data_IF_121254182417
#
_entry.id   IF_121254182417
#
_cell.length_a   1.000
_cell.length_b   1.000
_cell.length_c   1.000
_cell.angle_alpha   90.00
_cell.angle_beta   90.00
_cell.angle_gamma   90.00
#
_symmetry.space_group_name_H-M   'P 1'
#
loop_
_entity.id
_entity.type
_entity.pdbx_description
1 polymer ?
#
# COMPACT_ATOMS: atom_id res chain seq x y z
N UNK A 1 -10.95 8.35 -13.51
CA UNK A 1 -9.68 8.20 -12.12
C UNK A 1 -8.94 7.01 -12.28
N UNK A 2 -7.53 6.74 -12.19
CA UNK A 2 -7.23 5.05 -12.73
C UNK A 2 -6.78 4.37 -11.09
N UNK A 3 -6.92 3.14 -10.98
CA UNK A 3 -6.47 2.59 -9.57
C UNK A 3 -6.05 1.31 -10.19
N UNK A 4 -4.91 1.15 -9.28
CA UNK A 4 -4.23 0.04 -9.40
C UNK A 4 -4.90 -1.26 -8.64
N UNK A 5 -5.51 -2.35 -9.47
CA UNK A 5 -5.84 -3.65 -8.57
C UNK A 5 -5.52 -4.57 -9.29
N UNK A 6 -5.80 -5.98 -8.64
CA UNK A 6 -5.28 -7.63 -9.50
C UNK A 6 -4.10 -8.19 -8.33
N UNK A 7 -3.93 -9.44 -9.09
CA UNK A 7 -3.28 -10.38 -7.87
C UNK A 7 -1.56 -10.35 -8.26
N UNK A 8 -0.77 -10.54 -7.34
CA UNK A 8 0.45 -10.66 -7.27
C UNK A 8 0.79 -11.88 -6.74
N UNK A 9 1.99 -12.54 -6.71
CA UNK A 9 2.61 -13.39 -5.92
C UNK A 9 2.84 -13.47 -4.82
N UNK A 10 2.41 -14.19 -3.91
CA UNK A 10 2.75 -14.08 -2.50
C UNK A 10 3.02 -15.53 -1.70
N UNK A 11 3.96 -15.55 -1.25
CA UNK A 11 4.22 -16.96 -0.61
C UNK A 11 4.73 -17.26 1.16
N UNK A 12 4.07 -18.47 1.74
CA UNK A 12 4.40 -18.47 2.64
C UNK A 12 4.82 -19.79 2.96
N UNK A 13 6.23 -20.52 3.14
CA UNK A 13 6.96 -21.54 3.18
C UNK A 13 7.65 -21.64 4.44
N UNK A 14 7.80 -23.08 5.28
CA UNK A 14 8.86 -23.28 6.35
C UNK A 14 10.08 -23.59 5.85
N UNK A 15 10.76 -22.63 6.38
CA UNK A 15 12.24 -22.89 5.98
C UNK A 15 12.84 -24.14 7.19
N UNK A 16 13.54 -25.14 6.70
CA UNK A 16 14.12 -25.55 7.53
C UNK A 16 15.44 -24.67 8.09
N UNK A 17 16.60 -24.18 6.99
CA UNK A 17 17.74 -23.28 7.47
C UNK A 17 17.49 -22.29 8.72
N UNK A 18 16.39 -21.89 8.26
CA UNK A 18 15.86 -20.61 9.38
C UNK A 18 14.95 -21.26 10.36
N UNK A 19 14.86 -22.21 10.74
CA UNK A 19 13.71 -23.07 11.50
C UNK A 19 12.72 -22.11 11.93
N UNK A 20 12.04 -21.70 10.39
CA UNK A 20 11.08 -20.96 10.72
C UNK A 20 9.82 -20.41 9.51
N UNK A 21 8.73 -20.06 9.51
CA UNK A 21 8.12 -19.93 8.63
C UNK A 21 8.79 -17.99 7.48
N UNK A 22 8.70 -18.66 6.56
CA UNK A 22 9.68 -17.35 5.46
C UNK A 22 8.33 -17.25 4.85
N UNK A 23 7.83 -16.18 4.58
CA UNK A 23 7.09 -15.02 4.11
C UNK A 23 7.31 -13.90 3.16
N UNK A 24 6.93 -13.76 1.72
CA UNK A 24 7.03 -12.89 0.75
C UNK A 24 5.70 -12.13 0.45
N UNK A 25 5.56 -11.31 1.11
CA UNK A 25 3.86 -10.53 0.68
C UNK A 25 4.42 -9.46 -0.44
N UNK A 26 3.26 -9.11 -1.82
CA UNK A 26 3.65 -8.34 -2.56
C UNK A 26 2.54 -7.95 -3.01
N UNK A 27 1.84 -6.57 -3.05
CA UNK A 27 0.80 -5.68 -3.52
C UNK A 27 1.22 -5.52 -4.45
N UNK A 28 -0.34 -5.10 -5.70
CA UNK A 28 -0.52 -4.02 -6.58
C UNK A 28 -0.11 -2.58 -6.45
N UNK A 29 0.58 -1.85 -6.84
CA UNK A 29 0.50 -0.35 -6.34
C UNK A 29 1.05 0.11 -7.66
N UNK A 30 0.96 1.20 -7.64
CA UNK A 30 1.27 2.69 -8.38
C UNK A 30 2.94 2.44 -8.75
N UNK A 31 3.73 2.29 -10.03
CA UNK A 31 5.14 1.83 -10.00
C UNK A 31 5.27 3.52 -11.03
N UNK A 32 4.18 3.84 -12.00
CA UNK A 32 4.91 5.01 -12.37
C UNK A 32 3.30 6.00 -12.16
N UNK A 33 3.87 7.19 -11.73
CA UNK A 33 3.03 8.10 -11.81
C UNK A 33 3.35 9.53 -12.56
N UNK A 34 2.50 10.67 -12.69
CA UNK A 34 2.16 11.82 -12.92
C UNK A 34 1.36 13.24 -12.30
N UNK A 35 2.25 13.67 -11.99
CA UNK A 35 0.89 14.92 -11.31
C UNK A 35 0.91 15.65 -12.48
N UNK A 36 -0.92 15.86 -12.42
CA UNK A 36 -1.82 16.54 -13.58
C UNK A 36 -2.19 17.65 -12.76
N UNK A 37 -2.48 18.82 -13.48
CA UNK A 37 -3.27 20.04 -13.44
C UNK A 37 -4.38 20.36 -14.01
N UNK A 38 -5.53 20.40 -13.31
CA UNK A 38 -6.70 20.49 -13.73
C UNK A 38 -7.84 21.98 -13.28
N UNK A 39 -8.27 22.55 -14.37
CA UNK A 39 -9.10 23.83 -13.82
C UNK A 39 -10.30 23.46 -13.52
N UNK A 40 -10.68 23.93 -12.06
CA UNK A 40 -11.72 23.29 -11.51
C UNK A 40 -13.07 24.43 -11.67
N UNK A 41 -14.03 24.46 -11.67
CA UNK A 41 -15.21 25.58 -12.21
C UNK A 41 -16.01 25.31 -11.01
N UNK A 42 -15.98 25.92 -9.77
CA UNK A 42 -17.38 26.13 -8.72
C UNK A 42 -18.56 26.82 -9.92
N UNK A 43 -19.82 26.17 -9.02
CA UNK A 43 -21.40 26.59 -9.35
C UNK A 43 -21.09 28.32 -8.82
N UNK A 44 -20.60 28.77 -8.21
CA UNK A 44 -20.38 30.11 -8.69
C UNK A 44 -19.82 31.16 -9.63
N UNK A 45 -19.18 30.70 -10.88
CA UNK A 45 -18.29 30.80 -11.69
C UNK A 45 -17.05 30.99 -11.45
N UNK A 46 -16.44 31.01 -10.27
CA UNK A 46 -14.84 31.18 -10.04
C UNK A 46 -13.99 29.94 -10.25
N UNK A 47 -12.91 29.60 -10.66
CA UNK A 47 -11.99 28.79 -11.13
C UNK A 47 -10.97 28.98 -10.36
N UNK A 48 -10.12 27.56 -10.30
CA UNK A 48 -9.20 27.15 -9.20
C UNK A 48 -8.71 25.79 -9.62
N UNK A 49 -7.12 26.08 -9.78
CA UNK A 49 -6.31 24.73 -9.61
C UNK A 49 -6.47 23.90 -9.18
N UNK A 50 -6.09 22.71 -9.45
CA UNK A 50 -6.37 21.42 -8.54
C UNK A 50 -5.25 20.38 -9.36
N UNK A 51 -4.31 19.92 -8.45
CA UNK A 51 -2.95 19.26 -8.86
C UNK A 51 -3.97 17.73 -8.23
N UNK A 52 -3.87 16.35 -8.88
CA UNK A 52 -4.18 15.47 -8.64
C UNK A 52 -2.79 14.33 -8.87
N UNK A 53 -2.71 13.10 -8.42
CA UNK A 53 -1.70 12.17 -8.43
C UNK A 53 -2.43 11.37 -9.95
N UNK A 54 -1.49 10.96 -11.17
CA UNK A 54 -2.19 10.12 -12.20
C UNK A 54 -1.72 8.61 -12.20
N UNK A 55 -1.73 7.63 -12.23
CA UNK A 55 -1.17 6.20 -12.25
C UNK A 55 -1.11 6.42 -13.71
N UNK A 56 0.05 5.91 -14.09
CA UNK A 56 0.11 5.54 -15.65
C UNK A 56 0.75 4.10 -15.89
N UNK A 57 1.47 3.63 -14.65
CA UNK A 57 1.31 1.94 -14.54
C UNK A 57 1.37 1.42 -13.16
N UNK A 58 1.09 0.40 -13.14
CA UNK A 58 0.48 -0.70 -11.46
C UNK A 58 2.24 -1.51 -12.00
N UNK A 59 2.43 -2.54 -10.65
CA UNK A 59 2.83 -3.21 -10.38
C UNK A 59 3.07 -3.95 -9.30
N UNK A 60 3.48 -5.19 -9.39
CA UNK A 60 4.05 -5.82 -8.11
C UNK A 60 4.94 -5.63 -7.55
N UNK A 61 4.46 -4.70 -6.04
CA UNK A 61 5.93 -4.03 -5.25
C UNK A 61 5.53 -5.01 -4.04
N UNK A 62 6.60 -5.60 -3.23
CA UNK A 62 6.92 -6.37 -2.00
C UNK A 62 6.48 -5.22 -1.02
N UNK A 63 5.92 -5.71 -0.11
CA UNK A 63 5.48 -5.19 1.22
C UNK A 63 5.74 -5.99 2.22
N UNK A 64 6.20 -5.15 3.71
CA UNK A 64 5.67 -5.90 4.75
C UNK A 64 4.76 -7.02 5.17
N UNK A 65 4.88 -8.53 5.58
CA UNK A 65 3.93 -8.95 5.89
C UNK A 65 3.44 -8.76 7.97
N UNK A 66 2.26 -8.37 7.73
CA UNK A 66 2.33 -8.15 9.30
C UNK A 66 2.29 -9.69 9.97
N UNK A 67 2.64 -10.13 10.70
CA UNK A 67 2.69 -11.26 11.83
C UNK A 67 1.77 -11.05 12.85
N UNK A 68 1.03 -11.74 13.13
CA UNK A 68 0.61 -11.42 14.36
C UNK A 68 1.36 -11.62 15.47
N UNK A 69 2.43 -12.12 15.77
CA UNK A 69 3.62 -11.60 17.14
C UNK A 69 3.83 -9.97 17.01
N UNK A 70 3.97 -9.40 16.22
CA UNK A 70 4.22 -7.74 16.23
C UNK A 70 3.56 -7.24 16.83
N UNK A 71 1.80 -7.54 17.20
CA UNK A 71 0.90 -6.96 17.54
C UNK A 71 0.65 -7.18 18.65
N UNK A 72 1.31 -8.00 19.58
CA UNK A 72 0.98 -8.34 21.15
C UNK A 72 2.06 -7.85 21.95
N UNK A 73 3.07 -6.87 21.31
CA UNK A 73 3.95 -6.26 22.33
C UNK A 73 3.36 -4.93 22.82
N UNK A 74 2.43 -4.82 21.89
CA UNK A 74 1.71 -3.23 22.28
C UNK A 74 0.56 -3.26 23.02
N UNK A 75 -0.35 -4.61 23.07
CA UNK A 75 -1.16 -4.51 23.59
C UNK A 75 -0.98 -5.09 25.45
N UNK A 76 0.02 -5.84 25.46
CA UNK A 76 0.47 -6.26 27.59
C UNK A 76 0.79 -5.16 27.99
N UNK A 77 1.42 -4.02 27.45
CA UNK A 77 2.11 -3.43 28.33
C UNK A 77 0.98 -1.93 28.79
N UNK A 78 -0.22 -1.97 28.06
CA UNK A 78 -1.37 -1.40 28.80
C UNK A 78 -2.02 -1.68 29.69
N UNK A 79 -1.49 -2.96 30.40
CA UNK A 79 -2.23 -3.67 31.40
C UNK A 79 -1.89 -3.59 32.92
N UNK A 80 -0.53 -3.46 32.72
CA UNK A 80 0.13 -3.04 33.72
C UNK A 80 0.61 -1.94 34.36
N UNK A 81 -0.52 -1.17 34.39
CA UNK A 81 -0.51 0.67 35.43
C UNK A 81 -1.65 0.31 36.01
#
# INVERSE_FOLDING_TARGET
>A
MTTCGGSCGTYAMYSLEANMMERSCTCCREVSTTKKEVEMICPDGSKFNHSYIHINKCGCQRTECVTPEATQVTRSRRRRR
#
